data_IF_939724457362
#
_entry.id   IF_939724457362
#
_cell.length_a   1.000
_cell.length_b   1.000
_cell.length_c   1.000
_cell.angle_alpha   90.00
_cell.angle_beta   90.00
_cell.angle_gamma   90.00
#
_symmetry.space_group_name_H-M   'P 1'
#
loop_
_entity.id
_entity.type
_entity.pdbx_description
1 polymer ?
#
# COMPACT_ATOMS: atom_id res chain seq x y z
N UNK A 1 8.58 12.74 64.11
CA UNK A 1 7.76 13.11 64.80
C UNK A 1 6.54 13.00 64.32
N UNK A 2 5.26 12.42 64.64
CA UNK A 2 4.40 12.58 64.71
C UNK A 2 3.23 13.28 65.39
N UNK A 3 2.12 13.96 64.67
CA UNK A 3 1.03 14.41 65.34
C UNK A 3 -0.41 14.04 64.60
N UNK A 4 -0.87 13.17 65.34
CA UNK A 4 -2.03 12.87 64.82
C UNK A 4 -3.15 13.72 65.18
N UNK A 5 -4.06 14.05 64.39
CA UNK A 5 -5.41 14.40 64.92
C UNK A 5 -6.39 13.29 64.34
N UNK A 6 -7.74 13.33 65.34
CA UNK A 6 -8.97 12.53 65.33
C UNK A 6 -9.57 13.55 65.81
N UNK A 7 -10.70 13.56 64.64
CA UNK A 7 -12.05 14.65 65.16
C UNK A 7 -13.06 13.81 64.30
N UNK A 8 -13.99 13.05 65.22
CA UNK A 8 -15.04 12.19 65.45
C UNK A 8 -16.29 13.28 64.57
N UNK A 9 -17.01 12.92 63.81
CA UNK A 9 -19.03 14.05 63.96
C UNK A 9 -19.49 13.33 62.66
N UNK A 10 -20.28 12.45 63.22
CA UNK A 10 -21.42 11.54 62.66
C UNK A 10 -22.38 12.50 63.02
N UNK A 11 -23.05 13.25 61.67
CA UNK A 11 -24.94 13.18 61.64
C UNK A 11 -25.78 12.82 60.81
N UNK A 12 -27.15 11.87 60.89
CA UNK A 12 -28.02 12.01 60.23
C UNK A 12 -28.43 12.74 58.84
N UNK A 13 -28.37 12.17 57.63
CA UNK A 13 -29.92 11.38 57.66
C UNK A 13 -30.34 12.21 56.68
N UNK A 14 -30.60 10.75 55.51
CA UNK A 14 -32.12 10.83 54.78
C UNK A 14 -32.26 12.24 54.19
N UNK A 15 -31.84 12.49 52.93
CA UNK A 15 -32.44 13.27 51.53
C UNK A 15 -32.70 12.86 50.32
N UNK A 16 -33.80 12.30 50.11
CA UNK A 16 -33.94 12.31 48.50
C UNK A 16 -33.39 11.76 47.25
N UNK A 17 -33.77 10.36 47.27
CA UNK A 17 -33.53 9.65 46.06
C UNK A 17 -34.97 10.30 45.09
N UNK A 18 -34.57 11.30 44.45
CA UNK A 18 -35.14 11.56 43.39
C UNK A 18 -34.37 11.93 42.05
N UNK A 19 -33.61 11.45 41.47
CA UNK A 19 -32.84 11.47 40.37
C UNK A 19 -32.45 10.50 39.68
N UNK A 20 -33.41 9.18 39.56
CA UNK A 20 -32.72 8.00 38.92
C UNK A 20 -34.05 7.81 37.97
N UNK A 21 -34.93 8.65 37.49
CA UNK A 21 -35.92 8.43 36.52
C UNK A 21 -36.11 8.92 35.44
N UNK A 22 -34.87 9.49 34.83
CA UNK A 22 -34.88 10.52 33.51
C UNK A 22 -33.64 9.86 32.79
N UNK A 23 -32.79 8.18 33.40
CA UNK A 23 -32.24 7.52 31.94
C UNK A 23 -33.02 6.88 31.46
N UNK A 24 -34.15 6.62 31.53
CA UNK A 24 -35.01 5.42 31.02
C UNK A 24 -36.02 5.95 29.91
N UNK A 25 -35.69 6.89 28.80
CA UNK A 25 -36.40 7.47 27.99
C UNK A 25 -36.46 6.33 26.66
N UNK A 26 -37.59 5.68 26.86
CA UNK A 26 -37.60 4.36 25.58
C UNK A 26 -37.55 4.86 24.75
N UNK A 27 -35.90 5.04 23.84
CA UNK A 27 -36.23 5.41 22.54
C UNK A 27 -37.36 4.29 21.46
N UNK A 28 -38.23 5.53 21.21
CA UNK A 28 -39.52 5.19 20.20
C UNK A 28 -38.32 4.35 19.39
N UNK A 29 -39.08 3.13 19.00
CA UNK A 29 -38.36 2.07 17.23
C UNK A 29 -39.41 3.34 16.00
N UNK A 30 -37.91 3.74 15.96
CA UNK A 30 -38.06 4.98 14.43
C UNK A 30 -37.93 3.63 13.48
N UNK A 31 -38.69 3.07 12.31
CA UNK A 31 -38.78 2.55 11.39
C UNK A 31 -37.52 2.79 10.66
N UNK A 32 -36.65 2.46 9.87
CA UNK A 32 -35.91 3.14 8.85
C UNK A 32 -36.76 2.88 7.89
N UNK A 33 -36.14 4.60 7.57
CA UNK A 33 -36.90 4.88 5.89
C UNK A 33 -36.24 4.20 5.19
N UNK A 34 -36.48 3.81 3.80
CA UNK A 34 -35.48 2.73 2.39
C UNK A 34 -34.82 3.98 1.69
N UNK A 35 -33.53 4.57 2.19
CA UNK A 35 -32.86 5.60 0.99
C UNK A 35 -33.11 5.41 -0.08
N UNK A 36 -33.55 6.31 -0.86
CA UNK A 36 -33.27 5.94 -2.25
C UNK A 36 -31.98 5.66 -2.60
N UNK A 37 -31.65 3.99 -3.00
CA UNK A 37 -30.56 3.73 -3.89
C UNK A 37 -30.35 4.54 -5.03
N UNK A 38 -29.26 4.79 -4.76
CA UNK A 38 -28.42 5.93 -5.30
C UNK A 38 -27.63 4.78 -6.52
N UNK A 39 -28.18 4.50 -7.39
CA UNK A 39 -27.25 3.50 -8.68
C UNK A 39 -25.25 3.38 -8.30
N UNK A 40 -25.40 2.28 -7.43
CA UNK A 40 -23.84 1.87 -7.27
C UNK A 40 -23.10 2.01 -8.60
N UNK A 41 -22.02 2.80 -9.07
CA UNK A 41 -21.25 2.11 -10.59
C UNK A 41 -20.75 1.16 -10.18
N UNK A 42 -20.14 0.50 -11.32
CA UNK A 42 -19.54 -0.79 -10.89
C UNK A 42 -18.04 -0.83 -10.84
N UNK A 43 -18.07 -0.52 -9.01
CA UNK A 43 -15.98 -0.34 -8.91
C UNK A 43 -16.41 -1.52 -8.44
N UNK A 44 -15.78 -2.39 -8.36
CA UNK A 44 -15.26 -3.77 -7.90
C UNK A 44 -14.25 -3.57 -7.25
N UNK A 45 -14.50 -2.77 -5.79
CA UNK A 45 -13.65 -2.99 -5.16
C UNK A 45 -13.46 -4.23 -4.67
N UNK A 46 -11.58 -4.63 -4.97
CA UNK A 46 -11.64 -6.35 -4.05
C UNK A 46 -12.03 -5.49 -2.64
N UNK A 47 -12.34 -6.36 -1.80
CA UNK A 47 -13.04 -6.34 -1.00
C UNK A 47 -12.10 -5.84 0.05
N UNK A 48 -12.09 -4.55 0.41
CA UNK A 48 -11.15 -3.91 1.39
C UNK A 48 -10.05 -2.76 1.16
N UNK A 49 -10.19 -3.07 0.05
CA UNK A 49 -8.99 -1.85 -0.46
C UNK A 49 -9.69 -0.76 -0.85
N UNK A 50 -9.39 0.41 -0.13
CA UNK A 50 -10.17 1.47 -0.95
C UNK A 50 -9.07 2.46 -2.14
N UNK A 51 -7.83 2.15 -1.96
CA UNK A 51 -6.95 2.64 -3.12
C UNK A 51 -6.48 4.61 -3.00
N UNK A 52 -4.87 4.46 -2.70
CA UNK A 52 -4.94 5.89 -2.40
C UNK A 52 -5.96 7.03 -3.15
N UNK A 53 -6.12 6.79 -4.35
CA UNK A 53 -6.20 7.86 -5.20
C UNK A 53 -7.85 8.18 -4.40
N UNK A 54 -8.64 7.45 -3.86
CA UNK A 54 -9.63 7.81 -3.15
C UNK A 54 -9.52 8.44 -2.10
N UNK A 55 -8.18 8.43 -1.27
CA UNK A 55 -8.30 9.90 -0.31
C UNK A 55 -7.82 10.79 -0.66
N UNK A 56 -7.59 11.17 -1.83
CA UNK A 56 -6.94 12.79 -2.42
C UNK A 56 -7.70 13.91 -2.08
N UNK A 57 -8.78 13.47 -2.28
CA UNK A 57 -10.07 14.79 -1.90
C UNK A 57 -9.72 15.83 -0.85
N UNK A 58 -10.19 14.39 0.06
CA UNK A 58 -9.83 14.97 1.74
C UNK A 58 -8.66 15.37 2.11
N UNK A 59 -7.17 14.61 1.90
CA UNK A 59 -6.11 14.39 2.46
C UNK A 59 -4.98 15.26 1.31
N UNK A 60 -5.32 16.28 0.43
CA UNK A 60 -4.62 16.58 -0.86
C UNK A 60 -3.23 16.81 -0.41
N UNK A 61 -3.25 17.74 0.11
CA UNK A 61 -1.53 18.06 1.20
C UNK A 61 -1.06 16.54 1.54
N UNK A 62 -1.11 15.56 2.12
CA UNK A 62 -0.38 14.48 2.70
C UNK A 62 -0.47 13.95 1.06
N UNK A 63 -1.41 13.64 0.51
CA UNK A 63 -0.85 12.71 -1.11
C UNK A 63 0.10 13.23 -1.94
N UNK A 64 0.43 14.51 -2.36
CA UNK A 64 1.24 15.14 -2.81
C UNK A 64 2.65 14.99 -2.16
N UNK A 65 2.38 15.30 -1.08
CA UNK A 65 3.77 15.00 -0.18
C UNK A 65 4.38 13.28 -0.69
N UNK A 66 3.25 12.15 -0.26
CA UNK A 66 3.56 10.96 -0.28
C UNK A 66 3.88 10.26 -1.52
N UNK A 67 3.06 10.74 -2.79
CA UNK A 67 2.82 10.20 -4.35
C UNK A 67 4.06 10.28 -4.97
N UNK A 68 4.79 11.62 -4.73
CA UNK A 68 6.34 11.45 -5.50
C UNK A 68 7.69 11.18 -4.58
N UNK A 69 7.30 10.16 -3.13
CA UNK A 69 8.03 9.99 -2.46
C UNK A 69 8.09 8.39 -2.51
N UNK A 70 9.75 8.07 -2.05
CA UNK A 70 10.13 6.72 -2.63
C UNK A 70 9.16 5.77 -1.80
N UNK A 71 8.20 6.02 -0.71
CA UNK A 71 7.18 5.05 -0.65
C UNK A 71 5.90 5.26 -1.85
N UNK A 72 5.47 6.15 -2.14
CA UNK A 72 4.33 6.23 -3.52
C UNK A 72 5.21 5.51 -4.61
N UNK A 73 6.19 5.97 -4.87
CA UNK A 73 7.08 4.92 -5.81
C UNK A 73 7.51 3.58 -5.40
N UNK A 74 7.49 2.92 -4.72
CA UNK A 74 7.86 1.87 -4.37
C UNK A 74 7.98 0.71 -4.94
N UNK A 75 6.57 0.62 -5.73
CA UNK A 75 6.53 -0.43 -7.17
C UNK A 75 5.98 0.35 -8.09
N UNK A 76 6.38 0.10 -9.51
CA UNK A 76 6.08 0.62 -10.63
C UNK A 76 6.00 -0.24 -11.81
N UNK A 77 4.60 0.35 -12.46
CA UNK A 77 4.43 -0.31 -13.90
C UNK A 77 5.96 -0.05 -14.55
N UNK A 78 6.84 -1.39 -15.41
CA UNK A 78 7.67 -0.58 -16.42
C UNK A 78 7.24 -0.18 -17.68
N UNK A 79 6.79 0.72 -17.98
CA UNK A 79 6.33 1.30 -19.00
C UNK A 79 7.24 1.62 -20.19
N UNK A 80 7.20 1.97 -21.11
CA UNK A 80 7.96 2.91 -22.32
C UNK A 80 9.08 4.00 -21.59
N UNK A 81 7.84 4.68 -21.37
CA UNK A 81 8.43 6.18 -20.33
C UNK A 81 9.42 5.76 -19.30
N UNK A 82 8.87 4.73 -18.24
CA UNK A 82 9.91 4.04 -17.50
C UNK A 82 11.18 3.81 -17.94
N UNK A 83 10.82 3.08 -19.14
CA UNK A 83 12.39 2.36 -19.53
C UNK A 83 13.14 3.47 -20.06
N UNK A 84 12.75 4.81 -21.00
CA UNK A 84 13.58 5.47 -21.37
C UNK A 84 14.14 6.50 -19.92
N UNK A 85 13.04 7.16 -19.43
CA UNK A 85 13.68 8.02 -18.29
C UNK A 85 14.77 7.36 -16.86
N UNK A 86 14.29 6.06 -16.64
CA UNK A 86 14.95 5.28 -16.04
C UNK A 86 16.01 4.75 -15.64
N UNK A 87 16.34 4.21 -16.86
CA UNK A 87 17.42 3.01 -17.64
C UNK A 87 18.08 3.45 -18.51
N UNK A 88 19.51 3.23 -18.03
CA UNK A 88 20.45 3.20 -19.23
C UNK A 88 20.58 1.95 -19.98
N UNK A 89 20.91 1.86 -21.21
CA UNK A 89 21.09 0.52 -21.79
C UNK A 89 22.51 -0.59 -21.15
N UNK A 90 21.63 -1.29 -21.48
CA UNK A 90 23.46 -2.62 -20.58
C UNK A 90 24.39 -2.51 -21.84
N UNK A 91 25.69 -2.31 -21.63
CA UNK A 91 26.84 -2.79 -22.74
C UNK A 91 27.10 -3.91 -22.96
N UNK A 92 27.03 -4.32 -21.42
CA UNK A 92 27.65 -5.56 -21.57
C UNK A 92 27.00 -6.62 -20.43
N UNK A 93 26.91 -7.92 -21.28
CA UNK A 93 26.45 -9.13 -19.95
C UNK A 93 26.58 -9.01 -19.14
N UNK A 94 25.98 -9.38 -18.09
CA UNK A 94 25.94 -9.87 -16.35
C UNK A 94 26.20 -11.52 -16.41
N UNK A 95 27.39 -11.74 -15.95
CA UNK A 95 28.02 -13.34 -15.98
C UNK A 95 27.78 -13.81 -14.20
N UNK A 96 26.94 -14.78 -14.21
CA UNK A 96 26.39 -15.13 -12.49
C UNK A 96 26.33 -16.72 -13.25
N UNK A 97 27.79 -17.29 -12.88
CA UNK A 97 28.13 -18.94 -12.85
C UNK A 97 28.33 -18.99 -14.17
N UNK A 98 27.33 -19.85 -15.19
CA UNK A 98 27.36 -20.45 -16.02
C UNK A 98 26.40 -19.93 -16.45
N UNK A 99 25.79 -18.56 -16.30
CA UNK A 99 24.44 -17.83 -17.06
C UNK A 99 24.91 -16.45 -17.43
N UNK A 100 24.51 -16.12 -18.65
CA UNK A 100 24.70 -14.58 -18.73
C UNK A 100 23.50 -14.13 -19.08
N UNK A 101 23.51 -12.71 -18.79
CA UNK A 101 22.12 -11.80 -18.69
C UNK A 101 22.11 -10.80 -19.30
N UNK A 102 21.20 -10.34 -20.22
CA UNK A 102 21.47 -9.30 -20.95
C UNK A 102 19.81 -8.40 -21.06
N UNK A 103 19.84 -7.10 -20.58
CA UNK A 103 18.49 -6.17 -20.49
C UNK A 103 18.61 -5.80 -21.88
N UNK A 104 17.83 -6.24 -22.43
CA UNK A 104 17.22 -5.22 -23.86
C UNK A 104 15.93 -4.61 -23.72
N UNK A 105 15.37 -3.73 -24.19
CA UNK A 105 14.00 -3.34 -24.62
C UNK A 105 13.54 -3.37 -26.52
N UNK A 106 12.60 -3.69 -25.98
CA UNK A 106 12.33 -4.50 -27.59
C UNK A 106 10.74 -4.32 -27.59
N UNK A 107 10.01 -3.91 -29.07
CA UNK A 107 8.52 -3.22 -29.17
C UNK A 107 7.94 -2.84 -27.80
N UNK A 108 8.70 -1.93 -27.05
CA UNK A 108 7.92 -0.94 -26.27
C UNK A 108 7.96 -1.92 -24.62
N UNK A 109 8.61 -2.86 -24.88
CA UNK A 109 9.21 -3.82 -23.56
C UNK A 109 9.97 -3.98 -23.26
N UNK A 110 10.53 -4.20 -21.86
CA UNK A 110 11.81 -4.64 -21.13
C UNK A 110 12.11 -5.91 -20.98
N UNK A 111 12.98 -6.67 -21.09
CA UNK A 111 13.15 -7.93 -20.92
C UNK A 111 14.69 -8.03 -20.72
N UNK A 112 14.80 -9.04 -19.79
CA UNK A 112 15.61 -9.57 -19.31
C UNK A 112 15.86 -10.92 -20.35
N UNK A 113 17.31 -11.33 -21.47
CA UNK A 113 17.47 -12.21 -21.55
C UNK A 113 18.33 -13.31 -20.68
N UNK A 114 18.49 -14.86 -20.50
CA UNK A 114 18.94 -15.33 -19.96
C UNK A 114 19.75 -16.42 -20.67
N UNK A 115 20.88 -16.62 -21.14
CA UNK A 115 21.57 -17.51 -21.50
C UNK A 115 22.21 -18.10 -20.97
N UNK A 116 22.27 -19.60 -20.76
CA UNK A 116 23.07 -21.04 -20.43
C UNK A 116 23.49 -22.25 -21.15
N UNK A 117 23.72 -22.85 -20.28
CA UNK A 117 23.55 -24.27 -21.25
C UNK A 117 22.73 -24.72 -22.34
N UNK A 118 21.19 -24.38 -22.04
CA UNK A 118 20.10 -24.64 -22.36
C UNK A 118 19.84 -23.56 -23.46
N UNK A 119 18.25 -23.49 -23.98
CA UNK A 119 17.69 -22.55 -24.60
C UNK A 119 17.89 -21.18 -24.06
N UNK A 120 17.85 -20.13 -24.93
CA UNK A 120 17.90 -19.01 -24.20
C UNK A 120 16.44 -18.68 -23.65
N UNK A 121 16.05 -17.99 -22.49
CA UNK A 121 15.00 -17.89 -21.95
C UNK A 121 14.82 -16.30 -21.82
N UNK A 122 13.54 -15.36 -21.81
CA UNK A 122 13.37 -14.04 -21.80
C UNK A 122 12.26 -13.96 -21.12
N UNK A 123 12.64 -12.65 -20.04
CA UNK A 123 11.58 -12.84 -18.81
C UNK A 123 11.14 -11.32 -19.24
N UNK A 124 9.87 -11.09 -19.17
CA UNK A 124 9.42 -9.27 -19.29
C UNK A 124 9.72 -8.91 -17.80
N UNK A 125 10.21 -7.19 -18.07
CA UNK A 125 10.05 -7.04 -16.77
C UNK A 125 8.53 -6.04 -16.71
N UNK A 126 7.81 -6.57 -15.88
CA UNK A 126 6.43 -6.02 -15.78
C UNK A 126 6.37 -4.96 -14.79
N UNK A 127 7.53 -5.10 -13.35
CA UNK A 127 7.03 -4.31 -12.31
C UNK A 127 8.30 -3.73 -12.23
N UNK A 128 9.03 -3.11 -11.61
CA UNK A 128 10.23 -2.43 -10.88
C UNK A 128 9.82 -2.18 -9.79
N UNK A 129 10.72 -2.31 -8.77
CA UNK A 129 10.44 -2.35 -7.22
C UNK A 129 12.35 -1.60 -6.26
N UNK A 130 11.77 -0.43 -5.58
CA UNK A 130 13.02 0.39 -5.23
C UNK A 130 12.75 1.61 -5.97
N UNK A 131 14.03 1.75 -5.96
CA UNK A 131 14.11 3.01 -7.14
C UNK A 131 14.87 4.40 -6.59
N UNK A 132 15.39 4.52 -5.46
CA UNK A 132 16.02 5.60 -4.45
C UNK A 132 17.68 5.15 -4.82
N UNK A 133 18.09 3.99 -4.94
CA UNK A 133 19.26 3.84 -5.07
C UNK A 133 19.79 2.56 -5.99
N UNK A 134 18.59 1.42 -6.10
CA UNK A 134 18.11 0.38 -6.53
C UNK A 134 17.30 0.13 -7.30
N UNK A 135 16.71 -0.82 -8.57
CA UNK A 135 15.45 -1.25 -9.29
C UNK A 135 15.76 -2.66 -9.32
N UNK A 136 14.60 -3.58 -8.59
CA UNK A 136 14.34 -4.85 -8.86
C UNK A 136 13.51 -4.88 -9.90
N UNK A 137 13.96 -5.59 -10.52
CA UNK A 137 12.43 -6.12 -11.62
C UNK A 137 11.95 -7.36 -11.35
N UNK A 138 10.93 -7.90 -11.34
CA UNK A 138 9.60 -8.21 -11.68
C UNK A 138 9.28 -9.20 -12.72
N UNK A 139 9.06 -10.24 -13.38
CA UNK A 139 8.48 -11.26 -14.11
C UNK A 139 7.56 -11.68 -13.56
N UNK A 140 6.01 -11.98 -14.58
CA UNK A 140 5.04 -12.92 -14.23
C UNK A 140 5.70 -14.17 -14.16
N UNK A 141 5.25 -15.16 -13.09
CA UNK A 141 5.55 -16.67 -12.87
C UNK A 141 3.51 -17.26 -13.69
N UNK A 142 4.11 -18.47 -13.69
CA UNK A 142 2.31 -18.89 -13.43
C UNK A 142 1.54 -18.64 -12.26
N UNK A 143 0.01 -18.82 -12.29
CA UNK A 143 -0.50 -18.47 -11.36
C UNK A 143 -1.14 -17.07 -10.90
N UNK A 144 -0.11 -16.16 -11.78
CA UNK A 144 -0.41 -14.72 -11.04
C UNK A 144 0.60 -14.48 -10.49
N UNK A 145 1.81 -15.24 -10.07
CA UNK A 145 2.36 -15.14 -8.89
C UNK A 145 3.98 -13.89 -9.82
N UNK A 146 4.64 -12.93 -9.29
CA UNK A 146 5.40 -12.21 -9.71
C UNK A 146 6.83 -12.45 -8.42
N UNK A 147 8.10 -12.64 -9.76
CA UNK A 147 9.28 -13.08 -9.36
C UNK A 147 10.45 -12.09 -9.66
N UNK A 148 10.94 -11.73 -8.23
CA UNK A 148 12.41 -11.21 -8.84
C UNK A 148 13.17 -11.60 -9.61
N UNK A 149 13.63 -10.78 -10.77
CA UNK A 149 14.79 -11.33 -11.20
C UNK A 149 15.89 -11.12 -10.76
N UNK A 150 17.37 -12.26 -11.23
CA UNK A 150 18.58 -12.13 -9.87
C UNK A 150 19.51 -11.20 -10.25
N UNK A 151 18.54 -10.16 -10.60
CA UNK A 151 19.62 -8.82 -11.45
C UNK A 151 19.01 -7.65 -10.61
N UNK A 152 20.01 -6.85 -10.17
CA UNK A 152 19.30 -5.65 -9.73
C UNK A 152 19.83 -4.55 -10.46
N UNK A 153 19.30 -3.19 -11.14
CA UNK A 153 20.16 -1.90 -11.65
C UNK A 153 20.04 -1.16 -10.94
N UNK A 154 21.57 -0.74 -10.67
CA UNK A 154 21.90 0.39 -9.67
C UNK A 154 22.03 1.85 -10.23
N UNK A 155 21.16 2.54 -9.51
CA UNK A 155 20.64 3.79 -10.11
C UNK A 155 21.86 4.91 -10.06
N UNK A 156 23.15 4.70 -9.77
CA UNK A 156 24.11 5.65 -10.18
C UNK A 156 25.08 5.33 -11.38
#
# INVERSE_FOLDING_TARGET
MRRVVLGAGITAGLALAVAVAFFFRPQGSETPQPRPEAAASPSSREQGYAGTGSCRECHEKFYQLWAPSHHGLAMQAVTPEFLQSQLKPQENPIIIKDRRYLFVFRDGKGLVLEQGPGPEQTYPMVQALGGKNVYYFLTPLEKGRLQVLPLAYDVR
#
